data_IF_041791903802
#
_entry.id   IF_041791903802
#
_cell.length_a   1.000
_cell.length_b   1.000
_cell.length_c   1.000
_cell.angle_alpha   90.00
_cell.angle_beta   90.00
_cell.angle_gamma   90.00
#
_symmetry.space_group_name_H-M   'P 1'
#
loop_
_entity.id
_entity.type
_entity.pdbx_description
1 polymer ?
#
# COMPACT_ATOMS: atom_id res chain seq x y z
N UNK A 1 3.56 -16.24 16.56
CA UNK A 1 4.74 -16.00 15.53
C UNK A 1 4.71 -13.94 16.14
N UNK A 2 5.86 -13.68 15.69
CA UNK A 2 6.06 -12.53 15.89
C UNK A 2 5.29 -11.24 15.13
N UNK A 3 4.91 -10.02 15.41
CA UNK A 3 4.37 -9.37 14.98
C UNK A 3 5.16 -8.02 14.46
N UNK A 4 4.69 -7.52 13.34
CA UNK A 4 5.80 -6.94 13.00
C UNK A 4 4.86 -5.44 12.39
N UNK A 5 5.03 -3.85 13.05
CA UNK A 5 4.73 -2.96 12.75
C UNK A 5 4.97 -3.01 11.22
N UNK A 6 4.46 -2.58 9.84
CA UNK A 6 5.24 -2.37 8.68
C UNK A 6 4.03 -0.59 8.42
N UNK A 7 5.70 0.42 8.58
CA UNK A 7 4.40 1.53 7.86
C UNK A 7 5.16 1.61 6.23
N UNK A 8 3.87 1.85 5.78
CA UNK A 8 3.76 2.41 4.21
C UNK A 8 3.76 3.51 3.50
N UNK A 9 3.95 4.28 2.34
CA UNK A 9 2.87 5.28 2.01
C UNK A 9 2.99 4.64 0.23
N UNK A 10 2.08 4.97 -0.27
CA UNK A 10 1.12 4.93 -1.33
C UNK A 10 0.79 5.78 -1.80
N UNK A 11 1.69 6.05 -3.48
CA UNK A 11 0.88 7.30 -4.05
C UNK A 11 -0.21 6.02 -5.60
N UNK A 12 -1.12 7.50 -5.81
CA UNK A 12 -1.34 6.97 -7.21
C UNK A 12 -1.65 8.04 -7.91
N UNK A 13 -0.78 7.53 -8.94
CA UNK A 13 -0.50 8.58 -10.31
C UNK A 13 -1.44 7.83 -11.52
N UNK A 14 -2.36 8.81 -11.71
CA UNK A 14 -3.35 8.69 -12.62
C UNK A 14 -3.22 10.14 -13.69
N UNK A 15 -3.49 9.60 -15.39
CA UNK A 15 -2.82 10.56 -16.42
C UNK A 15 -4.53 11.03 -16.32
N UNK A 16 -5.43 11.47 -15.93
CA UNK A 16 -6.28 12.01 -16.14
C UNK A 16 -6.09 14.07 -16.73
N UNK A 17 -7.27 14.48 -16.97
CA UNK A 17 -6.85 15.72 -18.00
C UNK A 17 -6.29 16.63 -17.17
N UNK A 18 -6.25 16.42 -15.36
CA UNK A 18 -5.56 17.03 -14.49
C UNK A 18 -5.01 16.09 -14.21
N UNK A 19 -3.62 15.78 -14.08
CA UNK A 19 -2.83 15.19 -12.86
C UNK A 19 -3.03 15.13 -11.56
N UNK A 20 -4.25 14.45 -10.94
CA UNK A 20 -4.20 14.66 -9.65
C UNK A 20 -3.39 12.99 -9.16
N UNK A 21 -2.56 13.32 -8.01
CA UNK A 21 -1.98 12.80 -7.14
C UNK A 21 -2.09 12.15 -5.68
N UNK A 22 -2.64 11.53 -5.38
CA UNK A 22 -3.19 11.00 -4.13
C UNK A 22 -1.69 10.56 -3.29
N UNK A 23 -2.00 10.91 -2.28
CA UNK A 23 -0.61 10.23 -1.18
C UNK A 23 -1.06 9.71 -0.03
N UNK A 24 -1.37 8.18 0.16
CA UNK A 24 -1.79 7.79 1.82
C UNK A 24 -0.71 7.15 2.08
N UNK A 25 -0.57 7.42 4.02
CA UNK A 25 0.63 6.61 4.86
C UNK A 25 -0.25 6.46 5.85
N UNK A 26 0.26 4.63 6.13
CA UNK A 26 0.00 3.88 7.28
C UNK A 26 0.64 3.19 7.86
N UNK A 27 -0.03 2.80 8.89
CA UNK A 27 0.73 1.56 9.54
C UNK A 27 -0.16 0.51 9.40
N UNK A 28 0.65 -1.09 9.36
CA UNK A 28 -0.30 -2.39 9.47
C UNK A 28 0.52 -3.01 10.33
N UNK A 29 -0.19 -4.07 11.31
CA UNK A 29 0.58 -4.70 12.07
C UNK A 29 0.28 -6.33 10.80
N UNK A 30 1.54 -7.07 11.34
CA UNK A 30 1.54 -8.55 10.38
C UNK A 30 2.59 -9.45 11.34
N UNK A 31 1.75 -10.86 11.39
CA UNK A 31 2.03 -11.73 12.04
C UNK A 31 2.92 -12.57 11.17
N UNK A 32 4.39 -12.74 11.30
CA UNK A 32 5.19 -12.72 10.44
C UNK A 32 5.91 -13.91 10.85
N UNK A 33 7.00 -14.63 10.71
CA UNK A 33 8.08 -15.14 10.74
C UNK A 33 9.62 -14.32 10.90
N UNK A 34 8.89 -13.43 10.54
CA UNK A 34 10.48 -12.43 9.76
C UNK A 34 10.47 -11.42 9.20
N UNK A 35 10.87 -10.42 9.43
CA UNK A 35 10.58 -8.91 8.38
C UNK A 35 10.23 -9.07 6.69
N UNK A 36 10.86 -10.22 5.88
CA UNK A 36 10.71 -10.18 4.84
C UNK A 36 9.76 -11.09 4.33
N UNK A 37 9.19 -11.79 5.45
CA UNK A 37 7.64 -12.37 5.20
C UNK A 37 6.79 -11.52 5.24
N UNK A 38 6.86 -10.87 6.65
CA UNK A 38 5.58 -9.33 6.78
C UNK A 38 6.17 -8.60 5.65
N UNK A 39 6.93 -8.62 5.39
CA UNK A 39 7.31 -7.43 3.63
C UNK A 39 6.33 -8.31 2.84
N UNK A 40 6.65 -9.31 2.39
CA UNK A 40 5.85 -10.33 1.73
C UNK A 40 4.34 -11.05 1.18
N UNK A 41 3.92 -10.51 2.99
CA UNK A 41 2.29 -10.40 2.92
C UNK A 41 1.86 -9.03 2.99
N UNK A 42 2.55 -7.87 3.07
CA UNK A 42 1.92 -7.01 3.14
C UNK A 42 1.71 -6.10 1.46
N UNK A 43 2.64 -6.31 0.62
CA UNK A 43 2.64 -5.93 -0.78
C UNK A 43 1.00 -6.55 -1.50
N UNK A 44 0.62 -7.83 -1.43
CA UNK A 44 -0.47 -8.16 -2.05
C UNK A 44 -1.55 -7.51 -1.51
N UNK A 45 -2.06 -8.03 -0.59
CA UNK A 45 -3.05 -6.87 0.58
C UNK A 45 -3.17 -5.51 0.45
N UNK A 46 -2.52 -4.70 0.58
CA UNK A 46 -2.09 -3.25 -0.18
C UNK A 46 -2.38 -3.42 -1.21
N UNK A 47 -1.88 -4.19 -2.44
CA UNK A 47 -1.98 -3.66 -3.83
C UNK A 47 -3.38 -3.92 -4.54
N UNK A 48 -4.49 -5.07 -3.20
CA UNK A 48 -6.34 -4.74 -3.65
C UNK A 48 -6.43 -3.85 -2.71
N UNK A 49 -6.40 -3.70 -1.85
CA UNK A 49 -6.86 -2.29 -0.79
C UNK A 49 -7.16 -0.95 -1.77
N UNK A 50 -5.56 -0.76 -2.40
CA UNK A 50 -5.06 0.66 -3.05
C UNK A 50 -5.96 0.26 -4.46
N UNK A 51 -5.96 -0.35 -5.29
CA UNK A 51 -7.09 -1.04 -6.09
C UNK A 51 -8.75 -0.87 -6.08
N UNK A 52 -9.43 -0.95 -4.78
CA UNK A 52 -10.56 -1.04 -4.30
C UNK A 52 -10.77 0.54 -3.72
N UNK A 53 -9.30 1.17 -3.10
CA UNK A 53 -9.59 2.69 -2.86
C UNK A 53 -9.63 3.62 -4.05
N UNK A 54 -9.01 3.01 -4.73
CA UNK A 54 -8.71 3.97 -6.03
C UNK A 54 -10.24 3.97 -7.04
N UNK A 55 -10.69 2.64 -7.53
CA UNK A 55 -11.88 2.48 -7.83
C UNK A 55 -13.42 2.98 -7.00
N UNK A 56 -13.58 3.39 -5.83
CA UNK A 56 -14.13 3.76 -5.07
C UNK A 56 -14.35 5.41 -4.70
N UNK A 57 -12.97 5.97 -5.14
CA UNK A 57 -12.59 7.26 -4.88
C UNK A 57 -13.07 8.06 -6.56
N UNK A 58 -12.42 7.27 -7.49
CA UNK A 58 -12.48 7.82 -8.45
C UNK A 58 -13.27 7.29 -10.21
N UNK A 59 -14.15 7.00 -10.16
CA UNK A 59 -15.15 6.08 -11.21
C UNK A 59 -14.08 6.71 -12.67
N UNK A 60 -13.52 7.72 -13.00
CA UNK A 60 -12.40 8.00 -13.73
C UNK A 60 -11.12 6.87 -14.15
N UNK A 61 -10.61 6.17 -12.77
CA UNK A 61 -9.67 5.41 -12.53
C UNK A 61 -9.52 3.97 -13.19
N UNK A 62 -8.03 4.21 -14.59
CA UNK A 62 -8.09 3.40 -15.17
C UNK A 62 -7.00 2.46 -14.83
N UNK A 63 -7.50 1.17 -14.42
CA UNK A 63 -6.54 0.13 -13.98
C UNK A 63 -5.66 -0.50 -15.33
N UNK A 64 -6.11 0.02 -16.69
CA UNK A 64 -4.87 -0.31 -17.95
C UNK A 64 -4.00 0.84 -18.01
N UNK A 65 -4.42 1.93 -17.50
CA UNK A 65 -3.10 3.09 -18.00
C UNK A 65 -2.68 3.94 -16.72
N UNK A 66 -3.36 3.62 -15.53
CA UNK A 66 -2.90 4.43 -14.29
C UNK A 66 -2.02 3.46 -13.55
N UNK A 67 -1.18 4.34 -13.00
CA UNK A 67 -0.10 3.93 -11.91
C UNK A 67 0.03 3.94 -10.93
N UNK A 68 0.26 2.74 -9.96
CA UNK A 68 0.20 2.83 -8.17
C UNK A 68 1.47 2.84 -7.98
N UNK A 69 2.00 3.49 -7.03
CA UNK A 69 3.57 3.52 -6.06
C UNK A 69 3.72 3.33 -5.22
N UNK A 70 3.95 1.67 -4.57
CA UNK A 70 3.82 1.31 -3.25
C UNK A 70 5.61 1.47 -2.85
N UNK A 71 6.25 2.15 -1.94
CA UNK A 71 7.08 2.38 -0.92
C UNK A 71 6.83 2.09 0.82
N UNK A 72 7.69 1.14 0.77
CA UNK A 72 7.38 0.38 2.59
C UNK A 72 8.34 1.30 2.97
N UNK A 73 8.03 1.91 4.03
CA UNK A 73 8.77 2.92 5.00
C UNK A 73 9.82 2.53 5.27
N UNK A 74 9.59 0.89 6.47
CA UNK A 74 9.66 0.73 8.11
C UNK A 74 9.62 -0.59 8.07
N UNK A 75 9.68 -1.05 8.43
CA UNK A 75 9.57 -3.00 9.00
C UNK A 75 10.10 -2.89 10.54
N UNK A 76 8.97 -2.63 11.87
CA UNK A 76 9.82 -3.27 12.85
C UNK A 76 9.14 -4.19 13.32
N UNK A 77 10.08 -4.91 14.06
CA UNK A 77 9.19 -5.91 15.33
C UNK A 77 8.81 -5.10 15.95
N UNK A 78 7.20 -5.45 16.79
CA UNK A 78 6.59 -4.80 17.59
C UNK A 78 7.17 -6.07 18.95
N UNK A 79 8.06 -5.47 19.80
CA UNK A 79 8.39 -6.09 20.84
C UNK A 79 7.03 -5.57 22.25
N UNK A 80 6.48 -6.30 22.59
CA UNK A 80 5.29 -6.62 23.52
C UNK A 80 5.81 -5.87 24.58
#
# INVERSE_FOLDING_TARGET
MPVFVVRYQMTFNYESVCRYGATFSSEVDIEASGPDTARRKLTPELALHTLALALEQDPSFNHNYDNFDLKIRNIEEKTL
#
